data_IF_392918267667
#
_entry.id   IF_392918267667
#
_cell.length_a   1.000
_cell.length_b   1.000
_cell.length_c   1.000
_cell.angle_alpha   90.00
_cell.angle_beta   90.00
_cell.angle_gamma   90.00
#
_symmetry.space_group_name_H-M   'P 1'
#
loop_
_entity.id
_entity.type
_entity.pdbx_description
1 polymer ?
#
# COMPACT_ATOMS: atom_id res chain seq x y z
N UNK A 1 -1.04 -22.81 -4.52
CA UNK A 1 0.10 -22.00 -5.15
C UNK A 1 -0.53 -20.82 -6.04
N UNK A 2 -0.60 -19.72 -5.93
CA UNK A 2 -1.52 -18.88 -6.62
C UNK A 2 -0.62 -18.32 -6.87
N UNK A 3 0.11 -17.66 -8.29
CA UNK A 3 0.79 -16.64 -9.03
C UNK A 3 -0.14 -15.72 -8.93
N UNK A 4 0.55 -14.86 -8.22
CA UNK A 4 0.03 -13.08 -8.37
C UNK A 4 1.05 -12.65 -9.16
N UNK A 5 0.30 -11.81 -10.44
CA UNK A 5 0.64 -11.62 -11.41
C UNK A 5 0.99 -9.98 -11.19
N UNK A 6 2.86 -9.86 -11.42
CA UNK A 6 3.03 -8.71 -11.50
C UNK A 6 2.25 -7.61 -11.57
N UNK A 7 2.51 -6.62 -10.40
CA UNK A 7 2.04 -4.81 -10.54
C UNK A 7 3.13 -4.35 -10.74
N UNK A 8 2.45 -3.77 -11.99
CA UNK A 8 3.26 -2.37 -12.79
C UNK A 8 3.53 -1.22 -11.93
N UNK A 9 4.98 -1.25 -11.37
CA UNK A 9 4.96 0.10 -10.77
C UNK A 9 5.85 0.52 -11.87
N UNK A 10 4.74 1.42 -12.14
CA UNK A 10 5.69 2.62 -12.92
C UNK A 10 6.43 3.37 -11.96
N UNK A 11 7.27 2.80 -11.99
CA UNK A 11 8.84 3.67 -11.31
C UNK A 11 8.98 4.58 -11.98
N UNK A 12 8.38 6.11 -11.75
CA UNK A 12 8.47 7.32 -12.86
C UNK A 12 9.79 7.69 -12.17
N UNK A 13 10.67 7.29 -13.21
CA UNK A 13 11.80 7.84 -13.14
C UNK A 13 12.62 9.08 -12.39
N UNK A 14 12.95 9.50 -11.42
CA UNK A 14 13.19 10.74 -10.92
C UNK A 14 14.54 9.97 -9.47
N UNK A 15 15.41 9.62 -9.73
CA UNK A 15 16.38 9.47 -8.98
C UNK A 15 16.78 10.60 -7.99
N UNK A 16 16.19 10.29 -7.29
CA UNK A 16 16.90 11.49 -5.91
C UNK A 16 17.48 10.66 -5.15
N UNK A 17 18.73 10.87 -5.41
CA UNK A 17 20.12 11.40 -4.56
C UNK A 17 20.11 9.93 -3.52
N UNK A 18 20.89 9.47 -3.86
CA UNK A 18 21.55 8.01 -2.40
C UNK A 18 21.60 9.23 -1.47
N UNK A 19 20.93 8.81 -0.20
CA UNK A 19 21.50 8.63 1.21
C UNK A 19 22.63 7.14 2.00
N UNK A 20 23.69 7.53 1.34
CA UNK A 20 24.70 6.58 1.99
C UNK A 20 23.93 6.01 3.36
N UNK A 21 23.69 4.49 2.72
CA UNK A 21 23.38 3.63 4.22
C UNK A 21 22.05 3.93 4.82
N UNK A 22 20.78 4.56 3.96
CA UNK A 22 19.58 4.63 4.73
C UNK A 22 18.49 3.53 3.74
N UNK A 23 18.08 2.68 4.92
CA UNK A 23 16.99 2.02 4.26
C UNK A 23 15.59 2.78 5.13
N UNK A 24 15.20 3.64 3.51
CA UNK A 24 14.05 4.38 3.57
C UNK A 24 12.98 3.88 4.57
N UNK A 25 12.21 4.46 4.73
CA UNK A 25 10.69 4.40 5.78
C UNK A 25 9.82 4.30 4.87
N UNK A 26 8.45 3.41 5.02
CA UNK A 26 8.36 3.10 3.94
C UNK A 26 6.46 2.84 4.97
N UNK A 27 6.05 3.71 4.58
CA UNK A 27 4.23 3.59 5.37
C UNK A 27 3.35 2.89 4.14
N UNK A 28 2.80 2.15 4.76
CA UNK A 28 1.55 1.16 3.53
C UNK A 28 0.51 1.71 4.03
N UNK A 29 -0.64 2.12 3.67
CA UNK A 29 -1.85 2.86 3.80
C UNK A 29 -2.69 2.09 3.33
N UNK A 30 -3.77 2.66 3.87
CA UNK A 30 -5.17 1.42 3.47
C UNK A 30 -5.48 1.10 2.34
N UNK A 31 -5.55 -0.32 1.60
CA UNK A 31 -6.08 -0.41 0.61
C UNK A 31 -7.42 -0.37 0.40
N UNK A 32 -8.47 0.02 -0.94
CA UNK A 32 -9.44 0.23 -0.89
C UNK A 32 -9.78 -0.95 -1.56
N UNK A 33 -10.82 -1.67 -1.18
CA UNK A 33 -11.79 -2.51 -2.10
C UNK A 33 -12.39 -2.05 -3.39
N UNK A 34 -12.50 -2.14 -4.32
CA UNK A 34 -13.04 -1.76 -5.10
C UNK A 34 -14.22 -3.01 -5.98
N UNK A 35 -14.40 -3.77 -5.11
CA UNK A 35 -15.38 -5.32 -5.85
C UNK A 35 -16.56 -4.02 -5.12
N UNK A 36 -17.84 -4.36 -5.63
CA UNK A 36 -19.45 -4.23 -4.97
C UNK A 36 -19.40 -4.61 -3.88
N UNK A 37 -18.88 -5.79 -3.35
CA UNK A 37 -19.07 -6.29 -2.27
C UNK A 37 -17.92 -6.69 -1.04
N UNK A 38 -18.85 -6.55 -0.03
CA UNK A 38 -18.26 -6.18 1.39
C UNK A 38 -17.68 -7.05 1.91
N UNK A 39 -17.92 -8.69 1.39
CA UNK A 39 -17.25 -9.83 1.68
C UNK A 39 -15.67 -9.93 1.39
N UNK A 40 -15.24 -9.21 0.98
CA UNK A 40 -13.72 -9.13 0.61
C UNK A 40 -13.41 -7.84 1.28
N UNK A 41 -13.84 -7.54 1.93
CA UNK A 41 -13.24 -6.19 2.94
C UNK A 41 -12.21 -6.42 3.72
N UNK A 42 -11.95 -7.69 4.40
CA UNK A 42 -11.09 -8.90 4.74
C UNK A 42 -9.75 -8.69 4.20
N UNK A 43 -9.65 -8.80 2.71
CA UNK A 43 -8.23 -8.70 2.17
C UNK A 43 -7.24 -7.29 1.87
N UNK A 44 -8.06 -6.36 2.62
CA UNK A 44 -7.66 -4.99 2.84
C UNK A 44 -6.38 -4.99 4.10
N UNK A 45 -6.40 -5.57 5.13
CA UNK A 45 -5.44 -5.76 6.42
C UNK A 45 -4.74 -6.71 5.98
N UNK A 46 -4.90 -7.84 5.32
CA UNK A 46 -3.99 -8.96 5.43
C UNK A 46 -3.18 -8.47 4.23
N UNK A 47 -3.59 -8.30 2.81
CA UNK A 47 -2.62 -7.70 1.71
C UNK A 47 -1.39 -6.93 2.54
N UNK A 48 -2.17 -5.46 3.12
CA UNK A 48 -0.91 -4.48 3.81
C UNK A 48 0.18 -5.40 4.42
N UNK A 49 -0.23 -6.13 5.19
CA UNK A 49 0.43 -7.06 5.83
C UNK A 49 1.80 -7.97 5.26
N UNK A 50 0.83 -8.70 4.34
CA UNK A 50 1.72 -9.65 3.55
C UNK A 50 2.98 -8.72 2.45
N UNK A 51 2.29 -8.09 2.18
CA UNK A 51 3.25 -7.16 1.26
C UNK A 51 4.14 -6.14 2.17
N UNK A 52 3.89 -5.69 3.65
CA UNK A 52 5.04 -5.56 4.60
C UNK A 52 6.35 -6.24 4.41
N UNK A 53 5.38 -7.33 4.62
CA UNK A 53 6.61 -8.92 5.10
C UNK A 53 7.31 -9.06 3.76
N UNK A 54 6.83 -9.16 2.75
CA UNK A 54 7.65 -9.06 0.96
C UNK A 54 8.59 -8.32 1.38
N UNK A 55 8.52 -6.69 1.31
CA UNK A 55 9.06 -5.89 1.03
C UNK A 55 10.13 -5.89 2.59
N UNK A 56 10.16 -6.14 3.48
CA UNK A 56 11.01 -6.52 4.25
C UNK A 56 11.80 -7.11 4.43
N UNK A 57 11.68 -8.70 3.64
CA UNK A 57 12.54 -9.63 3.23
C UNK A 57 13.48 -8.83 2.20
N UNK A 58 12.78 -8.09 0.91
CA UNK A 58 14.02 -7.48 0.01
C UNK A 58 15.13 -6.59 0.58
N UNK A 59 14.87 -6.10 1.43
CA UNK A 59 15.63 -5.46 2.57
C UNK A 59 15.91 -3.87 1.82
N UNK A 60 15.53 -3.64 0.90
CA UNK A 60 15.70 -2.16 0.14
C UNK A 60 14.71 -1.02 0.92
N UNK A 61 13.56 -1.33 1.75
CA UNK A 61 13.20 -0.80 2.67
C UNK A 61 12.74 -1.53 3.88
N UNK A 62 12.40 -0.32 4.67
CA UNK A 62 11.92 -0.94 6.46
C UNK A 62 10.31 -0.14 6.41
N UNK A 63 9.43 -1.33 6.25
CA UNK A 63 8.11 -0.62 6.28
C UNK A 63 7.30 -0.02 7.93
N UNK A 64 7.19 0.83 8.06
CA UNK A 64 6.41 1.07 9.63
C UNK A 64 5.07 0.38 10.22
N UNK A 65 5.13 0.34 11.38
CA UNK A 65 4.14 -0.92 12.47
C UNK A 65 2.74 -0.03 11.83
N UNK A 66 1.81 -1.01 11.66
CA UNK A 66 0.27 -0.26 11.30
C UNK A 66 -0.15 0.74 12.42
N UNK A 67 0.36 0.26 13.92
CA UNK A 67 0.02 0.58 14.98
C UNK A 67 0.48 2.64 14.80
N UNK A 68 1.54 2.90 13.90
CA UNK A 68 2.46 3.95 13.78
C UNK A 68 0.76 4.57 12.78
N UNK A 69 1.23 3.91 11.35
CA UNK A 69 -0.04 3.77 10.34
C UNK A 69 -1.01 4.78 10.17
N UNK A 70 -2.07 3.81 11.03
CA UNK A 70 -3.79 3.80 11.25
C UNK A 70 -3.95 4.83 11.80
N UNK A 71 -3.31 5.66 12.71
CA UNK A 71 -3.82 6.84 13.82
C UNK A 71 -3.54 8.01 12.38
N UNK A 72 -1.98 7.64 11.51
CA UNK A 72 -1.89 9.01 10.92
C UNK A 72 -2.82 9.46 9.94
N UNK A 73 -3.90 8.51 9.25
CA UNK A 73 -4.83 8.30 8.72
C UNK A 73 -6.10 9.39 9.11
N UNK A 74 -5.89 9.53 10.45
CA UNK A 74 -7.54 10.11 11.08
C UNK A 74 -7.25 11.61 10.47
N UNK A 75 -8.67 11.79 10.39
CA UNK A 75 -9.11 13.15 9.78
C UNK A 75 -8.64 13.48 8.20
N UNK A 76 -8.12 12.67 7.28
CA UNK A 76 -8.06 12.36 6.02
C UNK A 76 -9.02 12.45 5.06
N UNK A 77 -9.44 13.01 4.29
CA UNK A 77 -10.42 12.51 2.70
C UNK A 77 -10.26 11.07 3.15
N UNK A 78 -11.48 9.98 2.86
CA UNK A 78 -10.94 8.97 2.60
C UNK A 78 -11.00 8.66 1.40
N UNK A 79 -9.83 7.52 0.69
CA UNK A 79 -9.48 7.26 -0.20
C UNK A 79 -10.61 7.19 -1.84
N UNK A 80 -10.06 7.03 -2.22
CA UNK A 80 -10.88 7.18 -3.82
C UNK A 80 -10.50 5.52 -4.82
N UNK A 81 -10.62 5.20 -5.58
CA UNK A 81 -10.62 4.29 -6.09
C UNK A 81 -9.05 4.39 -6.99
N UNK A 82 -8.40 5.42 -6.54
CA UNK A 82 -7.02 5.13 -6.80
C UNK A 82 -5.78 5.05 -5.51
N UNK A 83 -6.50 5.13 -4.31
CA UNK A 83 -6.16 5.45 -2.81
C UNK A 83 -6.06 6.61 -3.11
N UNK A 84 -5.41 7.14 -1.56
CA UNK A 84 -5.41 8.52 -1.16
C UNK A 84 -4.85 9.52 -2.69
N UNK A 85 -5.53 10.53 -2.22
CA UNK A 85 -5.16 11.94 -3.12
C UNK A 85 -3.56 12.33 -2.75
N UNK A 86 -2.72 12.70 -3.93
CA UNK A 86 -1.23 13.19 -3.91
C UNK A 86 -1.70 14.26 -2.00
N UNK A 87 -2.20 15.13 -2.29
CA UNK A 87 -2.45 16.23 -0.51
C UNK A 87 -2.43 15.05 0.38
N UNK A 88 -2.88 13.95 0.53
CA UNK A 88 -3.25 13.30 1.87
C UNK A 88 -2.15 12.43 1.78
N UNK A 89 -1.52 12.15 0.73
CA UNK A 89 -0.49 11.44 0.95
C UNK A 89 1.06 12.33 1.03
N UNK A 90 0.80 13.13 0.96
CA UNK A 90 1.71 14.18 1.28
C UNK A 90 1.60 14.60 2.66
N UNK A 91 0.53 14.81 3.48
CA UNK A 91 0.63 14.93 4.89
C UNK A 91 0.42 13.84 5.83
N UNK A 92 0.39 12.75 5.16
CA UNK A 92 0.68 11.19 5.95
C UNK A 92 2.38 10.94 6.01
N UNK A 93 2.67 11.33 4.83
CA UNK A 93 4.34 11.15 5.10
C UNK A 93 4.96 12.15 5.69
N UNK A 94 4.40 13.48 5.89
CA UNK A 94 4.87 14.38 6.83
C UNK A 94 4.14 13.96 8.28
N UNK A 95 3.52 13.72 8.58
CA UNK A 95 2.98 13.06 9.95
C UNK A 95 3.97 11.62 9.95
N UNK A 96 4.18 10.76 9.49
CA UNK A 96 4.46 9.80 10.03
C UNK A 96 6.61 9.94 9.77
N UNK A 97 6.69 10.83 9.27
CA UNK A 97 8.49 11.01 8.79
C UNK A 97 9.10 9.94 7.70
N UNK A 98 8.18 9.52 7.03
CA UNK A 98 8.34 8.23 6.06
C UNK A 98 9.05 9.24 5.05
N UNK A 99 10.00 8.14 4.18
CA UNK A 99 10.63 8.41 2.86
C UNK A 99 9.61 8.43 2.00
N UNK A 100 8.67 7.35 1.58
CA UNK A 100 7.33 6.65 0.47
C UNK A 100 6.15 6.46 2.03
N UNK A 101 5.08 6.74 0.72
CA UNK A 101 3.59 6.13 1.28
C UNK A 101 2.74 5.36 0.02
N UNK A 102 2.72 4.37 0.53
CA UNK A 102 2.09 3.73 -0.59
C UNK A 102 0.58 3.46 -0.29
N UNK A 103 -0.46 3.86 -0.99
CA UNK A 103 -1.62 3.72 -1.00
C UNK A 103 -2.18 2.85 -1.72
N UNK A 104 -3.21 1.97 -2.13
CA UNK A 104 -3.72 1.61 -3.57
C UNK A 104 -4.98 0.74 -3.25
N UNK A 105 -5.65 0.20 -4.11
CA UNK A 105 -6.81 -0.32 -4.00
C UNK A 105 -6.77 -2.10 -4.76
N UNK A 106 -8.06 -2.87 -4.70
CA UNK A 106 -7.97 -4.31 -4.86
C UNK A 106 -8.99 -4.49 -5.68
N UNK A 107 -9.11 -4.95 -6.26
CA UNK A 107 -10.39 -5.52 -6.96
C UNK A 107 -10.66 -6.79 -6.75
N UNK A 108 -11.59 -7.38 -6.66
CA UNK A 108 -12.28 -9.14 -6.59
C UNK A 108 -12.75 -9.25 -7.56
N UNK A 109 -12.30 -10.18 -8.80
CA UNK A 109 -13.24 -10.43 -9.97
C UNK A 109 -13.64 -12.32 -10.31
N UNK A 110 -14.37 -12.13 -10.41
CA UNK A 110 -15.16 -13.93 -10.60
C UNK A 110 -15.86 -14.37 -9.33
N UNK A 111 -16.84 -15.16 -9.64
CA UNK A 111 -17.26 -16.07 -8.42
C UNK A 111 -16.69 -17.73 -8.35
N UNK A 112 -16.53 -17.88 -7.43
CA UNK A 112 -16.31 -19.03 -6.53
C UNK A 112 -14.84 -19.48 -6.67
N UNK A 113 -14.31 -20.29 -7.30
CA UNK A 113 -13.06 -20.66 -7.43
C UNK A 113 -12.23 -20.09 -8.48
N UNK A 114 -12.76 -19.58 -9.39
CA UNK A 114 -12.17 -18.59 -10.20
C UNK A 114 -12.18 -16.97 -10.39
N UNK A 115 -11.83 -16.87 -8.87
CA UNK A 115 -12.15 -15.32 -8.31
C UNK A 115 -10.16 -14.62 -8.50
N UNK A 116 -10.31 -14.02 -9.07
CA UNK A 116 -8.69 -13.53 -9.36
C UNK A 116 -8.57 -11.91 -8.73
N UNK A 117 -7.68 -11.94 -8.50
CA UNK A 117 -7.51 -10.23 -7.64
C UNK A 117 -6.55 -9.37 -8.24
N UNK A 118 -6.60 -7.89 -8.31
CA UNK A 118 -5.95 -7.49 -9.24
C UNK A 118 -5.49 -6.25 -8.14
N UNK A 119 -4.69 -5.48 -8.40
CA UNK A 119 -3.74 -4.41 -7.56
C UNK A 119 -3.73 -2.99 -8.42
#
# INVERSE_FOLDING_TARGET
MITLIAAILVFNERQTRGFLGANPALAIVDFTNLSQDRQHDWIAPVLGEELAAELAMGGSVHTLPGELVHPAQAGLPAPTTGGYARDSLAMLRKRLDADYVLSGSYLVSGTGADSSLRL
#
